data_IF_692235778746
#
_entry.id   IF_692235778746
#
_cell.length_a   1.000
_cell.length_b   1.000
_cell.length_c   1.000
_cell.angle_alpha   90.00
_cell.angle_beta   90.00
_cell.angle_gamma   90.00
#
_symmetry.space_group_name_H-M   'P 1'
#
loop_
_entity.id
_entity.type
_entity.pdbx_description
1 polymer ?
#
# COMPACT_ATOMS: atom_id res chain seq x y z
N UNK A 1 28.33 -8.69 -39.29
CA UNK A 1 26.73 -9.18 -39.62
C UNK A 1 27.01 -9.23 -37.82
N UNK A 2 26.43 -8.08 -36.98
CA UNK A 2 26.13 -8.41 -35.85
C UNK A 2 24.60 -8.26 -35.49
N UNK A 3 24.08 -9.32 -35.26
CA UNK A 3 22.64 -9.16 -34.54
C UNK A 3 22.61 -8.88 -33.27
N UNK A 4 22.17 -7.64 -33.10
CA UNK A 4 22.06 -7.24 -31.79
C UNK A 4 20.70 -7.87 -31.31
N UNK A 5 20.42 -8.69 -29.87
CA UNK A 5 19.79 -9.25 -29.23
C UNK A 5 19.19 -8.30 -28.59
N UNK A 6 18.19 -7.40 -28.80
CA UNK A 6 17.48 -6.86 -28.16
C UNK A 6 16.79 -7.48 -27.19
N UNK A 7 17.58 -7.96 -25.81
CA UNK A 7 17.19 -8.63 -25.00
C UNK A 7 15.93 -7.72 -24.10
N UNK A 8 14.35 -8.00 -24.63
CA UNK A 8 13.60 -7.56 -23.97
C UNK A 8 13.28 -8.09 -22.14
N UNK A 9 13.88 -7.41 -21.35
CA UNK A 9 13.29 -7.14 -20.27
C UNK A 9 12.26 -7.83 -19.90
N UNK A 10 11.84 -8.70 -19.48
CA UNK A 10 10.40 -9.28 -18.71
C UNK A 10 10.72 -8.88 -17.43
N UNK A 11 9.86 -8.52 -16.90
CA UNK A 11 9.69 -8.18 -15.38
C UNK A 11 8.89 -9.12 -14.76
N UNK A 12 8.80 -9.99 -13.83
CA UNK A 12 8.40 -10.96 -12.88
C UNK A 12 7.32 -9.96 -11.64
N UNK A 13 5.73 -10.44 -11.61
CA UNK A 13 5.38 -9.47 -10.62
C UNK A 13 5.75 -9.86 -9.54
N UNK A 14 6.29 -8.14 -8.85
CA UNK A 14 6.36 -7.50 -7.73
C UNK A 14 5.38 -8.17 -6.13
N UNK A 15 4.27 -8.69 -6.38
CA UNK A 15 3.66 -9.22 -5.80
C UNK A 15 2.15 -10.14 -6.73
N UNK A 16 2.57 -11.35 -5.99
CA UNK A 16 1.82 -12.85 -6.83
C UNK A 16 0.35 -12.80 -6.55
N UNK A 17 -0.39 -13.45 -7.31
CA UNK A 17 -1.54 -13.22 -7.60
C UNK A 17 -2.66 -13.19 -6.82
N UNK A 18 -2.06 -14.65 -5.85
CA UNK A 18 -2.64 -14.87 -4.55
C UNK A 18 -3.05 -13.62 -3.32
N UNK A 19 -1.82 -12.87 -3.39
CA UNK A 19 -1.31 -11.70 -2.51
C UNK A 19 -2.52 -10.84 -3.08
N UNK A 20 -2.28 -10.07 -4.55
CA UNK A 20 -3.16 -9.35 -5.14
C UNK A 20 -4.67 -9.84 -4.80
N UNK A 21 -4.97 -10.54 -4.71
CA UNK A 21 -6.66 -10.69 -5.12
C UNK A 21 -6.88 -10.93 -3.18
N UNK A 22 -5.99 -11.33 -2.17
CA UNK A 22 -6.40 -10.89 -0.63
C UNK A 22 -6.12 -9.29 -0.87
N UNK A 23 -5.07 -8.75 -1.30
CA UNK A 23 -5.33 -7.00 -1.18
C UNK A 23 -6.58 -6.42 -2.01
N UNK A 24 -7.50 -7.22 -3.33
CA UNK A 24 -8.37 -6.73 -3.58
C UNK A 24 -9.69 -7.34 -2.41
N UNK A 25 -9.99 -8.23 -2.09
CA UNK A 25 -10.49 -8.81 -1.41
C UNK A 25 -10.71 -7.87 0.04
N UNK A 26 -9.36 -7.39 0.63
CA UNK A 26 -9.40 -6.49 1.93
C UNK A 26 -9.94 -4.96 1.30
N UNK A 27 -9.61 -4.73 0.24
CA UNK A 27 -10.19 -3.38 -0.24
C UNK A 27 -11.42 -3.26 -0.98
N UNK A 28 -12.41 -4.23 -1.10
CA UNK A 28 -13.42 -4.40 -1.79
C UNK A 28 -14.46 -4.30 -0.72
N UNK A 29 -14.05 -4.50 1.03
CA UNK A 29 -15.11 -4.46 1.74
C UNK A 29 -15.77 -2.52 2.42
N UNK A 30 -16.41 -2.51 1.96
CA UNK A 30 -17.29 -0.63 2.13
C UNK A 30 -17.45 -1.08 3.90
N UNK A 31 -17.21 -1.68 4.31
CA UNK A 31 -17.08 -1.73 5.81
C UNK A 31 -15.43 -1.37 6.41
N UNK A 32 -14.65 -2.25 5.47
CA UNK A 32 -13.20 -1.65 6.10
C UNK A 32 -12.76 -0.54 6.18
N UNK A 33 -13.05 -0.12 4.82
CA UNK A 33 -12.42 1.42 4.20
C UNK A 33 -13.53 2.48 5.63
N UNK A 34 -14.24 2.08 5.66
CA UNK A 34 -15.21 2.94 6.40
C UNK A 34 -14.79 2.68 8.00
N UNK A 35 -14.27 1.81 8.71
CA UNK A 35 -13.78 1.78 9.88
C UNK A 35 -12.48 1.79 10.21
N UNK A 36 -11.15 1.85 8.77
CA UNK A 36 -10.55 2.58 9.34
C UNK A 36 -10.07 4.03 9.03
N UNK A 37 -11.32 4.78 8.29
CA UNK A 37 -11.25 6.02 8.90
C UNK A 37 -11.85 6.84 9.77
N UNK A 38 -12.66 6.28 10.30
CA UNK A 38 -13.14 6.07 11.73
C UNK A 38 -12.21 5.90 12.80
N UNK A 39 -11.38 4.83 12.78
CA UNK A 39 -10.36 4.86 13.88
C UNK A 39 -9.61 5.65 13.50
N UNK A 40 -9.04 6.29 12.35
CA UNK A 40 -7.96 7.02 12.46
C UNK A 40 -8.60 8.56 13.06
N UNK A 41 -9.72 8.78 12.78
CA UNK A 41 -10.42 10.29 12.83
C UNK A 41 -10.16 10.27 15.06
N UNK A 42 -10.63 9.20 15.29
CA UNK A 42 -10.62 8.36 16.93
C UNK A 42 -9.32 8.83 17.47
N UNK A 43 -8.44 8.40 16.20
CA UNK A 43 -6.95 8.32 17.19
C UNK A 43 -6.06 9.54 16.56
N UNK A 44 -7.10 10.58 15.89
CA UNK A 44 -6.22 12.00 15.48
C UNK A 44 -6.90 12.81 17.04
N UNK A 45 -7.13 12.58 18.23
CA UNK A 45 -7.59 13.13 19.13
C UNK A 45 -6.52 13.49 19.72
N UNK A 46 -6.68 14.79 20.76
CA UNK A 46 -5.89 14.77 21.46
C UNK A 46 -5.52 14.26 22.74
N UNK A 47 -4.07 14.04 22.92
CA UNK A 47 -3.78 13.12 24.40
C UNK A 47 -4.84 13.20 25.23
N UNK A 48 -5.37 14.02 25.85
CA UNK A 48 -6.16 14.06 27.02
C UNK A 48 -7.40 13.11 26.67
N UNK A 49 -8.03 13.35 25.59
CA UNK A 49 -8.97 12.45 24.85
C UNK A 49 -8.84 10.75 24.88
N UNK A 50 -7.53 10.64 24.33
CA UNK A 50 -6.93 9.29 24.21
C UNK A 50 -6.57 8.42 25.21
N UNK A 51 -6.08 9.28 26.47
CA UNK A 51 -6.03 8.85 27.61
C UNK A 51 -7.00 8.33 28.39
N UNK A 52 -8.65 9.20 28.46
CA UNK A 52 -9.44 8.98 28.78
C UNK A 52 -10.26 7.66 28.41
N UNK A 53 -10.33 7.39 26.57
CA UNK A 53 -10.97 6.55 26.14
C UNK A 53 -10.46 4.87 26.16
N UNK A 54 -8.43 5.36 26.73
CA UNK A 54 -8.01 4.21 26.98
C UNK A 54 -7.97 3.16 28.28
N UNK A 55 -8.68 4.38 29.19
CA UNK A 55 -9.21 4.25 30.30
C UNK A 55 -10.33 3.73 30.59
N UNK A 56 -11.26 4.34 29.77
CA UNK A 56 -12.64 3.85 30.32
C UNK A 56 -13.05 2.67 28.97
N UNK A 57 -13.15 2.77 27.86
CA UNK A 57 -12.74 1.91 26.56
C UNK A 57 -12.00 1.28 26.08
N UNK A 58 -10.80 0.18 27.27
CA UNK A 58 -9.39 -0.43 26.85
C UNK A 58 -9.56 -1.03 25.92
N UNK A 59 -10.15 -1.77 25.74
CA UNK A 59 -10.89 -2.96 24.74
C UNK A 59 -11.27 -2.39 23.14
N UNK A 60 -11.70 -1.62 23.16
CA UNK A 60 -12.62 -0.40 22.04
C UNK A 60 -11.06 0.36 21.23
N UNK A 61 -10.32 0.59 22.90
CA UNK A 61 -8.94 1.51 22.13
C UNK A 61 -7.84 0.33 21.63
N UNK A 62 -7.49 -0.93 21.82
CA UNK A 62 -7.26 -2.06 21.27
C UNK A 62 -7.12 -2.17 20.38
N UNK A 63 -8.53 -2.41 20.12
CA UNK A 63 -9.33 -3.01 18.64
C UNK A 63 -8.71 -1.57 17.83
N UNK A 64 -8.77 -0.43 17.95
CA UNK A 64 -8.73 0.94 17.10
C UNK A 64 -7.27 0.73 16.82
N UNK A 65 -6.17 0.45 17.81
CA UNK A 65 -5.23 0.71 17.86
C UNK A 65 -4.26 -0.66 16.73
N UNK A 66 -4.64 -1.90 16.86
CA UNK A 66 -4.65 -3.16 15.79
C UNK A 66 -4.91 -2.58 14.68
N UNK A 67 -6.36 -1.78 14.52
CA UNK A 67 -6.82 -1.49 13.19
C UNK A 67 -5.80 -0.65 12.36
N UNK A 68 -5.57 0.71 13.13
CA UNK A 68 -4.56 1.08 12.56
C UNK A 68 -3.08 0.75 12.18
N UNK A 69 -2.63 0.44 13.35
CA UNK A 69 -1.18 -0.41 12.77
C UNK A 69 -1.40 -1.42 11.72
N UNK A 70 -2.24 -2.50 11.41
CA UNK A 70 -2.28 -3.04 10.44
C UNK A 70 -2.73 -2.17 8.90
N UNK A 71 -3.24 -1.17 9.29
CA UNK A 71 -3.18 -0.39 7.86
C UNK A 71 -2.18 0.56 7.45
N UNK A 72 -1.17 0.82 9.11
CA UNK A 72 -0.12 1.58 8.64
C UNK A 72 0.78 0.54 7.40
N UNK A 73 0.85 -0.48 7.81
CA UNK A 73 1.45 -1.66 7.22
C UNK A 73 1.11 -2.11 5.73
N UNK A 74 0.03 -1.98 5.92
CA UNK A 74 -0.63 -2.07 4.34
C UNK A 74 -0.34 -0.98 3.71
N UNK A 75 -0.47 0.08 4.06
CA UNK A 75 -0.11 1.54 3.32
C UNK A 75 1.12 1.71 2.69
N UNK A 76 2.36 1.28 3.63
CA UNK A 76 3.65 0.38 3.57
C UNK A 76 3.92 0.04 2.53
N UNK A 77 3.06 -1.37 2.19
CA UNK A 77 3.35 -1.92 1.01
C UNK A 77 3.02 -1.66 -0.20
N UNK A 78 1.67 -0.62 0.17
CA UNK A 78 1.16 0.14 -1.50
C UNK A 78 2.45 0.84 -1.97
N UNK A 79 2.46 1.73 -1.17
CA UNK A 79 3.68 2.51 -1.66
C UNK A 79 5.46 2.09 -2.47
N UNK A 80 5.41 1.05 -1.47
CA UNK A 80 7.09 0.29 -2.01
C UNK A 80 6.22 -0.65 -3.41
N UNK A 81 5.23 -0.96 -3.69
CA UNK A 81 4.66 -1.16 -4.93
C UNK A 81 4.65 -0.20 -5.85
N UNK A 82 3.70 1.06 -5.51
CA UNK A 82 3.53 2.12 -6.16
C UNK A 82 5.02 2.85 -7.09
N UNK A 83 6.24 2.59 -6.01
CA UNK A 83 7.42 2.97 -6.13
C UNK A 83 8.06 1.96 -7.33
N UNK A 84 8.10 0.96 -6.88
CA UNK A 84 8.38 -0.03 -7.95
C UNK A 84 7.72 0.22 -9.87
N UNK A 85 6.85 0.72 -9.66
CA UNK A 85 5.63 -0.02 -10.70
C UNK A 85 6.12 2.23 -11.66
N UNK A 86 6.75 3.13 -10.67
CA UNK A 86 7.25 4.26 -11.27
C UNK A 86 8.21 3.66 -11.76
N UNK A 87 9.31 3.24 -11.15
CA UNK A 87 10.55 3.07 -12.08
C UNK A 87 10.52 1.98 -13.05
N UNK A 88 9.80 1.06 -13.04
CA UNK A 88 9.42 0.35 -14.21
C UNK A 88 9.02 1.33 -15.62
N UNK A 89 8.25 2.66 -15.57
CA UNK A 89 7.79 3.22 -15.96
C UNK A 89 8.51 3.70 -16.51
N UNK A 90 9.33 4.42 -15.45
CA UNK A 90 10.70 4.88 -15.71
C UNK A 90 12.13 4.55 -17.02
N UNK A 91 12.31 3.14 -16.31
CA UNK A 91 12.85 2.31 -17.51
C UNK A 91 12.31 2.77 -18.82
N UNK A 92 11.11 1.85 -18.84
CA UNK A 92 10.56 2.18 -20.36
C UNK A 92 10.55 3.29 -20.87
N UNK A 93 10.23 5.06 -20.46
CA UNK A 93 10.66 6.29 -20.58
C UNK A 93 11.63 6.40 -21.36
N UNK A 94 13.11 6.06 -20.43
CA UNK A 94 14.26 6.34 -21.17
C UNK A 94 14.37 5.60 -22.35
N UNK A 95 13.96 4.02 -22.78
CA UNK A 95 14.22 3.25 -23.85
C UNK A 95 13.58 4.18 -25.00
N UNK A 96 12.77 4.61 -25.23
CA UNK A 96 11.90 5.48 -26.46
C UNK A 96 12.46 6.48 -26.96
N UNK A 97 13.79 7.41 -25.92
CA UNK A 97 14.25 8.56 -26.41
C UNK A 97 15.27 8.72 -26.51
N UNK A 98 15.92 6.67 -26.62
CA UNK A 98 17.32 6.32 -27.23
C UNK A 98 16.92 5.55 -28.53
N UNK A 99 15.96 5.33 -28.63
CA UNK A 99 15.21 4.68 -30.07
C UNK A 99 15.03 5.89 -31.18
N UNK A 100 14.70 7.18 -30.92
CA UNK A 100 14.57 8.28 -31.77
C UNK A 100 15.57 9.27 -32.26
N UNK A 101 16.65 8.82 -31.95
CA UNK A 101 18.09 9.74 -32.51
C UNK A 101 18.74 8.44 -33.64
#
# INVERSE_FOLDING_TARGET
MNKGTHTQEYFEPNIRDHTMQELERVAGGNGIGTQRRLCLIALARDSETLRRLKTEEPEAFSDMEKAVFGFREHAEALLEVANAACVRIELISDNDEKQRH
#
